data_IF_474135941288
#
_entry.id   IF_474135941288
#
_cell.length_a   1.000
_cell.length_b   1.000
_cell.length_c   1.000
_cell.angle_alpha   90.00
_cell.angle_beta   90.00
_cell.angle_gamma   90.00
#
_symmetry.space_group_name_H-M   'P 1'
#
loop_
_entity.id
_entity.type
_entity.pdbx_description
1 polymer ?
#
# COMPACT_ATOMS: atom_id res chain seq x y z
N UNK A 1 9.47 -26.90 -10.34
CA UNK A 1 10.63 -25.88 -10.87
C UNK A 1 9.41 -25.54 -11.96
N UNK A 2 8.84 -24.37 -11.91
CA UNK A 2 7.87 -23.58 -12.95
C UNK A 2 8.48 -22.76 -13.54
N UNK A 3 8.87 -23.06 -14.25
CA UNK A 3 9.95 -22.10 -15.55
C UNK A 3 8.71 -21.33 -15.59
N UNK A 4 8.51 -19.69 -15.46
CA UNK A 4 7.69 -18.86 -16.31
C UNK A 4 8.03 -18.69 -17.69
N UNK A 5 7.37 -19.66 -18.68
CA UNK A 5 8.17 -19.33 -20.15
C UNK A 5 7.78 -17.54 -20.60
N UNK A 6 9.55 -17.23 -20.99
CA UNK A 6 9.60 -15.59 -21.01
C UNK A 6 9.08 -15.02 -22.71
N UNK A 7 8.13 -15.85 -23.47
CA UNK A 7 7.15 -15.55 -24.53
C UNK A 7 6.00 -15.14 -24.36
N UNK A 8 5.70 -14.69 -23.69
CA UNK A 8 4.51 -13.40 -22.97
C UNK A 8 5.18 -11.88 -23.46
N UNK A 9 4.44 -11.89 -24.77
CA UNK A 9 4.78 -10.34 -25.19
C UNK A 9 4.90 -9.04 -23.96
N UNK A 10 6.22 -9.10 -24.98
CA UNK A 10 6.62 -7.66 -24.41
C UNK A 10 6.06 -6.43 -24.28
N UNK A 11 5.06 -6.09 -23.36
CA UNK A 11 4.32 -5.08 -22.90
C UNK A 11 5.51 -4.48 -22.43
N UNK A 12 5.52 -2.72 -23.03
CA UNK A 12 5.89 -1.74 -22.17
C UNK A 12 5.42 -1.76 -20.82
N UNK A 13 6.38 -1.89 -19.88
CA UNK A 13 5.81 -1.80 -18.48
C UNK A 13 5.68 -0.32 -18.54
N UNK A 14 5.58 0.67 -19.09
CA UNK A 14 4.99 1.73 -18.99
C UNK A 14 3.51 2.07 -19.21
N UNK A 15 3.13 1.23 -20.24
CA UNK A 15 1.84 1.01 -20.92
C UNK A 15 0.39 1.64 -20.34
N UNK A 16 -0.10 2.39 -20.42
CA UNK A 16 -1.24 2.70 -19.11
C UNK A 16 -0.77 3.68 -18.49
N UNK A 17 0.36 3.77 -18.21
CA UNK A 17 0.48 4.59 -17.35
C UNK A 17 0.41 6.21 -17.51
N UNK A 18 0.22 7.18 -16.38
CA UNK A 18 0.80 8.45 -16.36
C UNK A 18 1.88 9.12 -17.25
N UNK A 19 1.75 9.87 -18.45
CA UNK A 19 2.63 10.11 -19.05
C UNK A 19 3.45 9.20 -20.33
N UNK A 20 2.22 7.63 -20.35
CA UNK A 20 2.66 7.08 -21.67
C UNK A 20 1.28 6.39 -22.18
N UNK A 21 0.36 6.84 -22.17
CA UNK A 21 -0.91 6.61 -22.22
C UNK A 21 -1.14 7.05 -23.85
N UNK A 22 -1.91 6.05 -24.28
CA UNK A 22 -1.92 6.06 -25.77
C UNK A 22 -3.04 6.84 -25.96
N UNK A 23 -3.25 7.50 -27.35
CA UNK A 23 -4.63 8.80 -27.81
C UNK A 23 -5.33 7.91 -27.35
N UNK A 24 -6.03 6.82 -27.48
CA UNK A 24 -7.48 6.27 -27.39
C UNK A 24 -7.19 6.39 -25.50
N UNK A 25 -6.71 6.00 -25.01
CA UNK A 25 -6.82 5.65 -23.35
C UNK A 25 -6.37 7.13 -22.45
N UNK A 26 -5.75 7.99 -23.66
CA UNK A 26 -5.86 9.39 -22.45
C UNK A 26 -7.59 10.23 -23.14
N UNK A 27 -8.11 9.57 -23.94
CA UNK A 27 -9.21 10.33 -24.40
C UNK A 27 -10.31 9.07 -23.77
N UNK A 28 -10.26 8.47 -23.08
CA UNK A 28 -10.90 7.51 -22.16
C UNK A 28 -10.70 8.50 -20.29
N UNK A 29 -9.79 8.82 -20.69
CA UNK A 29 -9.22 9.33 -19.25
C UNK A 29 -9.58 10.70 -18.86
N UNK A 30 -9.77 11.19 -20.33
CA UNK A 30 -10.57 12.02 -19.62
C UNK A 30 -12.02 12.17 -19.97
N UNK A 31 -12.78 11.49 -20.25
CA UNK A 31 -14.04 11.21 -20.56
C UNK A 31 -14.32 10.63 -19.16
N UNK A 32 -13.44 9.83 -18.47
CA UNK A 32 -13.63 9.38 -17.05
C UNK A 32 -13.88 10.68 -16.42
N UNK A 33 -12.82 11.24 -16.16
CA UNK A 33 -12.60 12.37 -15.25
C UNK A 33 -13.66 13.08 -15.73
N UNK A 34 -14.71 13.35 -16.54
CA UNK A 34 -15.62 14.48 -16.79
C UNK A 34 -16.65 13.76 -16.26
N UNK A 35 -16.79 12.70 -16.41
CA UNK A 35 -17.63 11.87 -15.55
C UNK A 35 -17.46 11.84 -14.19
N UNK A 36 -16.49 11.52 -13.42
CA UNK A 36 -16.45 11.83 -12.41
C UNK A 36 -16.67 13.15 -11.29
N UNK A 37 -16.51 14.20 -12.52
CA UNK A 37 -16.54 15.21 -11.41
C UNK A 37 -17.79 15.90 -11.49
N UNK A 38 -19.08 15.13 -13.12
CA UNK A 38 -20.41 15.60 -13.10
C UNK A 38 -21.32 14.99 -11.92
N UNK A 39 -20.67 13.39 -11.40
CA UNK A 39 -21.57 12.65 -10.51
C UNK A 39 -20.73 12.82 -9.27
N UNK A 40 -20.17 14.42 -9.20
CA UNK A 40 -19.38 14.41 -7.87
C UNK A 40 -18.68 13.78 -6.72
N UNK A 41 -18.63 12.75 -7.69
CA UNK A 41 -17.27 11.91 -6.70
C UNK A 41 -15.61 12.25 -6.98
N UNK A 42 -15.66 13.20 -7.92
CA UNK A 42 -14.26 13.71 -7.52
C UNK A 42 -14.42 15.49 -8.19
N UNK A 43 -13.19 15.98 -7.45
CA UNK A 43 -13.54 17.65 -7.52
C UNK A 43 -11.74 18.38 -7.60
N UNK A 44 -11.44 18.68 -8.52
CA UNK A 44 -10.35 19.12 -9.09
C UNK A 44 -9.58 20.04 -7.82
N UNK A 45 -8.34 19.85 -7.39
CA UNK A 45 -7.89 20.76 -6.29
C UNK A 45 -8.75 20.46 -4.36
N UNK A 46 -9.40 19.74 -4.52
CA UNK A 46 -10.16 19.62 -3.17
C UNK A 46 -9.58 17.98 -2.88
N UNK A 47 -9.00 17.42 -3.17
CA UNK A 47 -9.07 15.85 -3.08
C UNK A 47 -8.11 15.15 -1.96
N UNK A 48 -8.85 14.69 -1.03
CA UNK A 48 -7.52 13.71 -0.14
C UNK A 48 -6.70 13.38 -0.93
N UNK A 49 -5.52 13.05 -0.43
CA UNK A 49 -4.17 12.64 -0.99
C UNK A 49 -4.63 11.34 -2.23
N UNK A 50 -5.18 10.50 -1.27
CA UNK A 50 -5.18 9.10 -2.21
C UNK A 50 -6.23 9.28 -3.53
N UNK A 51 -6.79 10.54 -3.62
CA UNK A 51 -7.94 10.54 -4.82
C UNK A 51 -7.78 11.69 -5.72
N UNK A 52 -5.92 11.81 -6.42
CA UNK A 52 -5.52 12.18 -7.52
C UNK A 52 -6.15 11.93 -8.89
N UNK A 53 -5.63 12.33 -9.96
CA UNK A 53 -5.48 12.22 -10.80
C UNK A 53 -4.62 10.83 -11.58
N UNK A 54 -3.98 10.42 -10.50
CA UNK A 54 -2.75 9.27 -10.02
C UNK A 54 -3.85 7.85 -10.17
N UNK A 55 -4.49 8.17 -8.80
CA UNK A 55 -5.76 7.61 -8.38
C UNK A 55 -6.84 6.88 -9.33
N UNK A 56 -7.29 8.09 -10.10
CA UNK A 56 -8.37 7.78 -10.74
C UNK A 56 -8.12 7.14 -12.36
N UNK A 57 -6.48 7.17 -12.64
CA UNK A 57 -6.00 6.49 -13.67
C UNK A 57 -6.02 4.52 -13.03
N UNK A 58 -6.14 4.50 -11.67
CA UNK A 58 -5.49 3.14 -11.38
C UNK A 58 -7.02 2.67 -11.30
N UNK A 59 -8.18 3.67 -10.97
CA UNK A 59 -9.56 3.00 -11.43
C UNK A 59 -9.74 2.45 -12.99
N UNK A 60 -9.36 3.69 -13.82
CA UNK A 60 -9.91 3.39 -14.81
C UNK A 60 -8.81 2.16 -15.89
N UNK A 61 -7.62 1.73 -15.58
CA UNK A 61 -6.77 0.51 -15.78
C UNK A 61 -7.25 -0.42 -14.86
N UNK A 62 -7.74 -0.67 -13.95
CA UNK A 62 -7.95 -2.16 -13.19
C UNK A 62 -9.59 -2.41 -14.27
N UNK A 63 -10.11 -1.29 -14.28
CA UNK A 63 -11.80 -1.73 -15.69
C UNK A 63 -10.78 -1.60 -17.28
N UNK A 64 -9.78 -2.23 -17.14
CA UNK A 64 -9.48 -2.16 -18.88
C UNK A 64 -9.80 -0.66 -19.68
N UNK A 65 -9.91 0.30 -19.41
CA UNK A 65 -10.32 1.60 -20.15
C UNK A 65 -11.84 1.62 -19.90
N UNK A 66 -12.70 0.64 -19.23
CA UNK A 66 -13.86 1.33 -19.29
C UNK A 66 -14.64 1.88 -18.65
N UNK A 67 -14.94 2.97 -18.92
CA UNK A 67 -15.21 4.34 -18.16
C UNK A 67 -16.21 4.14 -17.30
N UNK A 68 -17.73 3.26 -18.17
CA UNK A 68 -18.95 2.85 -16.91
C UNK A 68 -18.20 2.21 -15.58
N UNK A 69 -17.40 0.94 -15.99
CA UNK A 69 -17.18 0.52 -14.61
C UNK A 69 -15.96 1.05 -13.53
N UNK A 70 -15.27 1.66 -14.24
CA UNK A 70 -14.26 2.30 -13.60
C UNK A 70 -14.90 3.36 -12.74
N UNK A 71 -16.27 4.48 -13.21
CA UNK A 71 -16.95 4.96 -13.05
C UNK A 71 -17.88 4.25 -11.31
N UNK A 72 -18.43 2.84 -11.85
CA UNK A 72 -19.31 2.53 -10.80
C UNK A 72 -18.14 1.84 -9.54
N UNK A 73 -17.42 1.33 -10.24
CA UNK A 73 -15.96 1.24 -9.30
C UNK A 73 -16.18 1.99 -8.25
N UNK A 74 -15.02 3.53 -8.95
CA UNK A 74 -15.37 4.27 -7.72
C UNK A 74 -16.29 4.64 -6.64
N UNK A 75 -17.33 4.76 -7.07
CA UNK A 75 -18.98 4.99 -6.81
C UNK A 75 -18.96 4.28 -5.61
N UNK A 76 -18.69 3.16 -5.66
CA UNK A 76 -18.70 1.84 -5.12
C UNK A 76 -17.55 2.42 -3.58
N UNK A 77 -16.86 2.45 -3.92
CA UNK A 77 -15.65 2.64 -2.90
C UNK A 77 -16.30 4.06 -2.21
N UNK A 78 -16.34 4.86 -2.86
CA UNK A 78 -16.43 6.45 -2.07
C UNK A 78 -17.23 6.20 -0.85
N UNK A 79 -18.79 5.17 -1.59
CA UNK A 79 -19.68 4.78 -0.85
C UNK A 79 -19.39 4.03 0.73
N UNK A 80 -18.60 2.89 0.36
CA UNK A 80 -17.80 2.05 0.94
C UNK A 80 -17.45 2.72 2.40
N UNK A 81 -16.35 3.95 1.65
CA UNK A 81 -15.67 4.65 2.75
C UNK A 81 -16.55 6.01 3.69
N UNK A 82 -17.62 6.37 3.38
CA UNK A 82 -18.47 6.67 3.88
C UNK A 82 -19.35 5.72 4.90
N UNK A 83 -19.98 5.17 4.36
CA UNK A 83 -20.86 4.08 5.42
C UNK A 83 -19.80 3.54 6.18
N UNK A 84 -18.64 3.21 5.77
CA UNK A 84 -17.35 2.69 6.94
C UNK A 84 -16.87 3.83 7.85
N UNK A 85 -16.87 5.18 7.34
CA UNK A 85 -16.43 6.09 8.08
C UNK A 85 -15.27 5.77 8.20
N UNK A 86 -14.50 5.50 7.21
CA UNK A 86 -12.84 5.63 6.97
C UNK A 86 -11.94 6.37 7.00
N UNK A 87 -12.68 7.67 7.05
CA UNK A 87 -11.44 8.87 6.84
C UNK A 87 -11.57 8.81 8.87
N UNK A 88 -12.54 9.00 9.73
CA UNK A 88 -13.04 9.47 11.29
C UNK A 88 -12.36 7.73 11.82
N UNK A 89 -12.06 6.86 10.98
CA UNK A 89 -11.82 5.45 11.61
C UNK A 89 -9.65 5.94 11.51
N UNK A 90 -9.66 6.10 10.55
CA UNK A 90 -8.14 6.12 10.27
C UNK A 90 -7.20 7.79 11.00
N UNK A 91 -8.58 8.31 11.47
CA UNK A 91 -8.06 9.94 12.10
C UNK A 91 -8.13 9.98 13.33
N UNK A 92 -8.89 8.91 13.72
CA UNK A 92 -9.13 8.60 15.32
C UNK A 92 -8.54 7.22 16.06
N UNK A 93 -7.96 6.52 14.96
CA UNK A 93 -7.28 5.42 15.24
C UNK A 93 -6.28 5.12 16.24
N UNK A 94 -6.03 3.97 16.89
CA UNK A 94 -5.34 3.64 18.09
C UNK A 94 -3.85 3.67 17.78
N UNK A 95 -2.96 4.51 18.04
CA UNK A 95 -1.68 4.43 17.79
C UNK A 95 -0.75 3.32 18.42
N UNK A 96 -0.96 2.65 19.37
CA UNK A 96 -0.46 1.51 19.74
C UNK A 96 -1.14 0.06 19.17
N UNK A 97 -2.26 0.22 18.85
CA UNK A 97 -3.27 -0.87 17.83
C UNK A 97 -2.43 -0.78 16.42
N UNK A 98 -2.33 0.67 16.01
CA UNK A 98 -1.73 0.46 14.50
C UNK A 98 -0.26 0.02 14.97
N UNK A 99 0.48 0.08 15.66
CA UNK A 99 1.91 -0.42 15.76
C UNK A 99 2.01 -2.07 16.26
N UNK A 100 0.56 -2.57 16.64
CA UNK A 100 0.72 -3.76 16.26
C UNK A 100 0.45 -4.62 15.51
N UNK A 101 -0.75 -3.84 14.30
CA UNK A 101 -1.23 -4.37 13.23
C UNK A 101 -0.17 -4.56 12.38
N UNK A 102 0.63 -3.40 11.95
CA UNK A 102 2.28 -3.31 11.48
C UNK A 102 2.81 -4.80 11.69
N UNK A 103 2.67 -5.02 12.54
CA UNK A 103 3.87 -6.61 13.13
C UNK A 103 2.98 -7.61 12.39
N UNK A 104 1.93 -8.08 11.73
CA UNK A 104 1.41 -8.70 11.40
C UNK A 104 0.95 -8.51 9.77
N UNK A 105 1.31 -7.21 9.33
CA UNK A 105 0.86 -7.37 8.19
C UNK A 105 2.03 -6.56 7.12
N UNK A 106 1.56 -6.04 5.79
CA UNK A 106 3.04 -5.35 5.25
C UNK A 106 3.37 -4.54 5.93
N UNK A 107 4.64 -4.69 5.95
CA UNK A 107 5.43 -3.20 6.74
C UNK A 107 6.26 -2.16 5.42
N UNK A 108 5.81 -0.99 5.37
CA UNK A 108 7.35 -0.46 4.76
C UNK A 108 8.35 0.14 5.39
N UNK A 109 9.50 -0.37 4.87
CA UNK A 109 10.68 -0.19 5.30
C UNK A 109 11.27 1.36 5.65
N UNK A 110 10.72 2.11 4.61
CA UNK A 110 11.23 3.06 4.85
C UNK A 110 11.40 3.31 3.35
N UNK A 111 12.07 2.46 1.98
CA UNK A 111 12.95 2.48 1.33
C UNK A 111 12.18 2.51 0.02
N UNK A 112 12.74 2.78 -0.76
CA UNK A 112 11.43 2.66 -2.31
C UNK A 112 12.70 1.68 -3.30
N UNK A 113 12.51 0.94 -4.20
CA UNK A 113 12.72 0.13 -5.27
C UNK A 113 13.89 1.32 -6.32
N UNK A 114 14.10 1.06 -7.36
CA UNK A 114 14.85 1.69 -8.44
C UNK A 114 13.87 2.57 -8.80
N UNK A 115 12.64 2.50 -9.28
CA UNK A 115 11.65 2.76 -9.84
C UNK A 115 10.89 4.05 -9.26
N UNK A 116 11.18 4.03 -7.59
CA UNK A 116 10.84 5.01 -6.60
C UNK A 116 9.41 4.62 -6.18
N UNK A 117 8.85 2.46 -5.87
CA UNK A 117 8.10 2.11 -5.59
C UNK A 117 7.80 2.03 -3.67
N UNK A 118 7.42 2.39 -2.67
CA UNK A 118 8.26 2.29 -1.42
C UNK A 118 8.16 0.23 -1.55
N UNK A 119 9.20 0.56 -0.89
CA UNK A 119 9.42 -1.33 -0.46
C UNK A 119 8.68 -1.64 0.50
N UNK A 120 8.07 -2.45 0.72
CA UNK A 120 7.28 -3.77 1.35
C UNK A 120 7.69 -4.83 1.99
N UNK A 121 7.74 -5.29 3.43
CA UNK A 121 8.29 -6.35 3.72
C UNK A 121 6.66 -7.11 4.69
N UNK A 122 6.89 -8.29 3.94
CA UNK A 122 5.47 -9.13 4.86
C UNK A 122 6.33 -10.72 5.42
N UNK A 123 6.78 -10.93 6.77
CA UNK A 123 7.24 -11.85 7.26
C UNK A 123 5.92 -12.69 8.12
N UNK A 124 5.63 -13.85 7.58
CA UNK A 124 4.51 -14.39 8.04
C UNK A 124 4.45 -15.44 9.13
N UNK A 125 6.00 -15.65 9.21
CA UNK A 125 5.79 -16.50 10.24
C UNK A 125 5.63 -15.60 11.84
N UNK A 126 5.72 -13.90 11.69
CA UNK A 126 6.04 -13.24 13.02
C UNK A 126 4.52 -13.44 13.30
N UNK A 127 3.52 -13.45 12.46
CA UNK A 127 2.23 -13.89 13.01
C UNK A 127 1.81 -14.33 14.61
N UNK A 128 2.27 -15.57 13.95
CA UNK A 128 2.19 -16.11 15.38
C UNK A 128 2.69 -15.44 16.79
N UNK A 129 3.69 -14.96 16.51
CA UNK A 129 4.48 -14.45 18.07
C UNK A 129 3.52 -12.90 18.30
N UNK A 130 2.90 -12.43 17.42
CA UNK A 130 2.26 -11.20 17.70
C UNK A 130 0.49 -11.11 17.15
N UNK A 131 0.04 -12.38 17.07
CA UNK A 131 -1.54 -12.44 16.85
C UNK A 131 -2.43 -12.35 18.04
N UNK A 132 -2.00 -12.70 19.81
CA UNK A 132 -2.48 -12.10 20.82
C UNK A 132 -3.08 -10.38 20.98
N UNK A 133 -1.49 -10.12 20.74
CA UNK A 133 -1.55 -8.65 20.79
C UNK A 133 -2.20 -7.95 19.52
N UNK A 134 -2.40 -8.41 18.63
CA UNK A 134 -3.19 -8.26 17.38
C UNK A 134 -4.53 -8.14 17.46
N UNK A 135 -5.03 -9.54 18.01
CA UNK A 135 -6.37 -9.66 18.47
C UNK A 135 -6.85 -8.67 19.60
N UNK A 136 -6.19 -8.35 21.08
CA UNK A 136 -6.27 -7.50 21.62
C UNK A 136 -6.43 -5.88 21.15
N UNK A 137 -5.56 -5.55 20.32
CA UNK A 137 -5.96 -4.30 19.60
C UNK A 137 -6.82 -4.35 18.48
N UNK A 138 -7.47 -5.18 18.02
CA UNK A 138 -8.60 -5.20 17.07
C UNK A 138 -9.74 -5.11 17.92
N UNK A 139 -9.83 -5.91 19.26
CA UNK A 139 -10.91 -5.52 20.03
C UNK A 139 -11.39 -3.98 20.35
N UNK A 140 -10.07 -3.45 20.61
CA UNK A 140 -10.24 -2.10 21.09
C UNK A 140 -10.65 -1.18 20.34
N UNK A 141 -10.20 -1.55 18.62
CA UNK A 141 -10.81 -0.63 17.00
C UNK A 141 -12.37 -0.88 17.27
N UNK A 142 -12.51 -1.95 17.44
CA UNK A 142 -13.93 -3.08 17.55
C UNK A 142 -14.84 -2.16 18.04
N UNK A 143 -14.27 -1.97 19.41
CA UNK A 143 -15.69 -1.13 20.59
C UNK A 143 -15.13 0.13 20.71
N UNK A 144 -14.24 1.14 20.14
CA UNK A 144 -14.43 2.51 19.45
C UNK A 144 -14.84 3.27 18.38
N UNK A 145 -15.22 2.15 17.21
CA UNK A 145 -16.20 2.40 16.26
C UNK A 145 -17.73 2.69 16.85
N UNK A 146 -18.50 3.89 16.02
CA UNK A 146 -20.03 3.95 16.03
C UNK A 146 -20.96 2.62 16.26
N UNK A 147 -21.71 2.48 17.04
CA UNK A 147 -22.83 1.10 16.91
C UNK A 147 -23.45 1.05 15.62
N UNK A 148 -23.49 2.19 14.37
CA UNK A 148 -24.55 2.07 13.93
C UNK A 148 -24.25 0.59 12.57
N UNK A 149 -25.01 -0.10 12.61
CA UNK A 149 -25.70 -1.53 12.31
C UNK A 149 -25.18 -1.77 10.47
N UNK A 150 -25.12 -0.56 9.95
CA UNK A 150 -24.98 -0.55 8.51
C UNK A 150 -23.58 -1.49 8.00
N UNK A 151 -23.16 -2.74 8.03
CA UNK A 151 -22.40 -3.81 7.76
C UNK A 151 -20.91 -3.49 7.93
N UNK A 152 -20.02 -3.05 8.91
CA UNK A 152 -18.63 -2.80 9.84
C UNK A 152 -18.26 -3.54 8.85
N UNK A 153 -16.98 -2.80 8.57
CA UNK A 153 -15.77 -3.82 8.07
C UNK A 153 -14.93 -4.19 9.34
N UNK A 154 -15.13 -6.18 9.25
CA UNK A 154 -14.59 -6.70 10.41
C UNK A 154 -13.57 -6.62 10.98
N UNK A 155 -13.26 -6.42 12.60
CA UNK A 155 -12.58 -5.56 13.08
C UNK A 155 -10.89 -6.14 12.85
N UNK A 156 -10.60 -7.23 12.40
CA UNK A 156 -9.25 -7.24 11.62
C UNK A 156 -8.93 -6.62 10.57
N UNK A 157 -9.72 -6.64 9.96
CA UNK A 157 -10.05 -5.89 8.26
C UNK A 157 -9.71 -4.45 8.53
N UNK A 158 -10.54 -3.51 9.19
CA UNK A 158 -10.66 -2.24 9.99
C UNK A 158 -8.78 -2.05 10.32
N UNK A 159 -8.43 -3.26 11.07
CA UNK A 159 -6.52 -2.80 11.08
C UNK A 159 -6.02 -2.73 9.81
N UNK A 160 -6.44 -3.93 8.49
CA UNK A 160 -5.60 -3.63 7.27
C UNK A 160 -5.86 -2.51 6.61
N UNK A 161 -7.45 -1.91 7.01
CA UNK A 161 -7.77 -0.52 6.42
C UNK A 161 -7.05 0.45 6.99
N UNK A 162 -6.73 0.75 8.24
CA UNK A 162 -6.03 1.96 8.72
C UNK A 162 -4.25 1.40 7.61
N UNK A 163 -3.87 0.56 7.94
CA UNK A 163 -2.43 -0.10 6.95
C UNK A 163 -2.26 0.71 5.32
N UNK A 164 -3.68 0.36 4.83
CA UNK A 164 -3.77 1.03 3.20
C UNK A 164 -4.10 2.33 3.64
N UNK A 165 -4.94 3.12 4.36
CA UNK A 165 -4.84 4.21 4.56
C UNK A 165 -3.77 4.91 4.57
N UNK A 166 -2.29 4.17 5.60
CA UNK A 166 -1.43 4.94 5.64
C UNK A 166 -0.26 4.79 4.52
N UNK A 167 -0.80 3.88 3.54
CA UNK A 167 -0.03 3.53 2.20
C UNK A 167 -0.71 4.80 1.07
N UNK A 168 -1.75 5.28 1.17
CA UNK A 168 -2.07 6.01 0.72
C UNK A 168 -1.85 7.22 0.53
N UNK A 169 -2.55 7.72 1.98
CA UNK A 169 -2.73 9.09 2.27
C UNK A 169 -1.40 9.95 2.35
N UNK A 170 -0.33 8.69 3.12
CA UNK A 170 0.96 8.78 3.40
C UNK A 170 1.96 8.61 2.05
N UNK A 171 2.36 7.17 2.55
CA UNK A 171 3.26 6.70 2.16
C UNK A 171 3.89 6.88 0.09
N UNK A 172 2.57 6.67 -0.12
CA UNK A 172 2.88 7.16 -1.97
C UNK A 172 3.11 8.48 -2.21
N UNK A 173 2.12 9.28 -1.39
CA UNK A 173 2.22 10.84 -2.06
C UNK A 173 3.98 11.33 -1.50
N UNK A 174 3.93 10.24 -0.05
CA UNK A 174 5.76 10.94 0.55
C UNK A 174 6.78 10.17 -0.73
N UNK A 175 6.85 9.54 -1.16
CA UNK A 175 7.55 8.83 -2.34
C UNK A 175 7.54 9.46 -3.79
N UNK A 176 6.12 10.40 -4.25
CA UNK A 176 6.35 11.55 -5.14
C UNK A 176 6.86 13.07 -4.87
N UNK A 177 6.93 13.23 -3.27
CA UNK A 177 7.67 14.09 -3.12
C UNK A 177 8.78 13.94 -3.09
N UNK A 178 9.73 13.22 -3.43
CA UNK A 178 11.01 13.26 -3.31
C UNK A 178 11.43 13.37 -4.80
N UNK A 179 12.40 15.07 -4.59
CA UNK A 179 12.99 15.50 -5.81
C UNK A 179 13.91 14.58 -6.60
N UNK A 180 14.59 13.61 -6.36
CA UNK A 180 15.75 13.03 -7.01
C UNK A 180 14.66 11.58 -7.32
N UNK A 181 13.63 11.64 -7.10
CA UNK A 181 12.98 10.19 -7.45
C UNK A 181 13.09 10.16 -9.28
N UNK A 182 13.28 8.50 -9.15
CA UNK A 182 13.54 8.14 -10.82
C UNK A 182 12.17 8.72 -11.60
N UNK A 183 11.71 9.01 -12.74
CA UNK A 183 10.84 9.01 -13.32
C UNK A 183 10.08 10.35 -13.09
N UNK A 184 10.53 11.67 -12.67
CA UNK A 184 8.93 12.35 -11.73
C UNK A 184 8.21 12.85 -13.07
N UNK A 185 8.00 12.76 -13.73
CA UNK A 185 6.83 12.85 -14.99
C UNK A 185 5.58 11.55 -14.72
N UNK A 186 6.40 10.28 -13.98
CA UNK A 186 5.27 9.19 -13.70
C UNK A 186 5.06 9.42 -12.49
N UNK A 187 3.65 9.11 -11.89
CA UNK A 187 3.60 9.38 -10.34
C UNK A 187 4.14 7.87 -9.93
N UNK A 188 4.21 7.67 -8.53
CA UNK A 188 4.39 6.24 -8.25
C UNK A 188 3.23 5.84 -7.06
N UNK A 189 2.40 5.11 -7.95
CA UNK A 189 0.87 4.81 -7.33
C UNK A 189 1.15 3.19 -6.73
N UNK A 190 2.14 2.78 -6.80
CA UNK A 190 2.04 1.16 -6.59
C UNK A 190 3.71 1.04 -5.77
N UNK A 191 3.37 -0.54 -4.72
CA UNK A 191 3.81 -0.79 -3.83
C UNK A 191 4.88 -1.87 -4.38
N UNK A 192 6.43 -2.15 -4.03
CA UNK A 192 6.94 -3.03 -4.10
C UNK A 192 7.49 -3.89 -2.51
N UNK A 193 6.87 -5.47 -3.07
CA UNK A 193 6.69 -6.37 -1.79
C UNK A 193 7.60 -7.51 -1.68
N UNK A 194 8.15 -7.66 -1.09
CA UNK A 194 8.95 -8.92 -0.26
C UNK A 194 8.15 -9.79 0.52
N UNK A 195 7.53 -11.03 0.24
CA UNK A 195 6.80 -11.74 1.08
C UNK A 195 7.39 -13.14 1.61
N UNK A 196 7.99 -13.31 2.56
CA UNK A 196 8.26 -14.20 3.28
C UNK A 196 7.81 -15.32 3.72
N UNK A 197 7.89 -16.15 3.27
CA UNK A 197 6.83 -17.05 3.36
C UNK A 197 7.33 -18.57 4.34
N UNK A 198 8.70 -18.26 4.74
CA UNK A 198 9.29 -19.24 5.86
C UNK A 198 8.46 -19.35 7.14
N UNK A 199 9.11 -20.62 7.34
CA UNK A 199 8.80 -20.95 9.18
C UNK A 199 7.04 -21.05 9.71
N UNK A 200 6.19 -21.02 8.46
CA UNK A 200 5.17 -21.31 8.39
C UNK A 200 4.35 -22.56 7.66
N UNK A 201 3.99 -23.53 8.59
CA UNK A 201 3.27 -24.97 8.14
C UNK A 201 1.79 -24.77 7.47
N UNK A 202 1.32 -25.34 6.68
CA UNK A 202 0.46 -25.79 5.96
C UNK A 202 -0.79 -25.68 6.46
N UNK A 203 -1.13 -25.63 8.26
CA UNK A 203 -2.36 -25.71 8.95
C UNK A 203 -2.13 -24.24 9.36
N UNK A 204 -1.05 -23.60 9.25
CA UNK A 204 -1.14 -22.03 9.07
C UNK A 204 -2.16 -20.92 8.36
N UNK A 205 -1.56 -21.64 7.07
CA UNK A 205 -1.87 -20.86 5.84
C UNK A 205 -3.43 -21.39 5.69
N UNK A 206 -4.00 -22.57 6.15
CA UNK A 206 -5.80 -22.38 6.21
C UNK A 206 -6.03 -22.24 7.05
N UNK A 207 -5.81 -21.68 8.43
CA UNK A 207 -6.21 -21.04 9.45
C UNK A 207 -6.30 -19.36 9.50
N UNK A 208 -5.45 -19.09 7.94
CA UNK A 208 -5.43 -17.65 7.20
C UNK A 208 -5.81 -17.56 6.59
N UNK A 209 -6.37 -18.48 5.31
CA UNK A 209 -7.18 -18.49 4.55
C UNK A 209 -8.21 -17.44 4.12
N UNK A 210 -8.91 -17.70 5.08
CA UNK A 210 -10.18 -16.68 4.94
C UNK A 210 -10.44 -15.59 5.00
N UNK A 211 -9.15 -15.00 5.74
CA UNK A 211 -8.72 -13.68 5.94
C UNK A 211 -7.79 -13.17 4.88
N UNK A 212 -6.63 -13.36 4.38
CA UNK A 212 -6.11 -13.65 3.23
C UNK A 212 -7.10 -13.29 1.83
N UNK A 213 -8.19 -14.09 1.59
CA UNK A 213 -9.42 -14.39 0.82
C UNK A 213 -10.17 -12.56 1.01
N UNK A 214 -10.48 -12.19 2.35
CA UNK A 214 -11.19 -11.22 2.59
C UNK A 214 -9.97 -9.92 2.30
N UNK A 215 -9.12 -9.76 3.02
CA UNK A 215 -7.64 -9.26 2.62
C UNK A 215 -7.87 -8.93 1.04
N UNK A 216 -7.69 -10.16 0.39
CA UNK A 216 -7.22 -9.54 -1.09
C UNK A 216 -8.55 -8.78 -2.14
N UNK A 217 -10.22 -9.58 -1.65
CA UNK A 217 -11.08 -8.99 -2.28
C UNK A 217 -11.23 -7.40 -1.31
N UNK A 218 -10.87 -6.86 -0.81
CA UNK A 218 -11.11 -5.49 0.10
C UNK A 218 -9.42 -4.69 -1.08
N UNK A 219 -8.41 -5.30 -0.81
CA UNK A 219 -7.35 -4.86 -2.16
C UNK A 219 -7.89 -4.58 -3.58
N UNK A 220 -8.46 -5.40 -3.93
CA UNK A 220 -8.91 -5.56 -5.46
C UNK A 220 -9.93 -4.66 -6.02
N UNK A 221 -11.23 -4.45 -4.52
CA UNK A 221 -12.28 -3.80 -4.58
C UNK A 221 -12.12 -1.52 -4.50
N UNK A 222 -11.17 -1.74 -3.46
CA UNK A 222 -11.53 -0.74 -3.01
C UNK A 222 -10.14 0.09 -3.34
N UNK A 223 -8.98 -0.78 -3.11
CA UNK A 223 -7.66 -0.22 -3.79
C UNK A 223 -6.81 -0.71 -4.94
N UNK A 224 -7.27 -0.26 -5.91
CA UNK A 224 -7.13 -1.47 -7.45
C UNK A 224 -5.57 -0.37 -7.28
N UNK A 225 -4.98 -1.47 -8.12
CA UNK A 225 -3.84 -1.25 -8.78
C UNK A 225 -2.98 -0.52 -7.92
N UNK A 226 -2.69 -0.56 -7.27
CA UNK A 226 -1.64 -0.44 -5.71
C UNK A 226 -0.21 -1.45 -5.80
N UNK A 227 -0.37 -2.42 -5.99
CA UNK A 227 0.58 -3.51 -6.15
C UNK A 227 1.34 -3.30 -7.85
N UNK A 228 2.67 -3.18 -7.56
CA UNK A 228 3.51 -3.43 -8.73
C UNK A 228 3.92 -4.19 -9.02
N UNK A 229 4.51 -5.47 -7.69
CA UNK A 229 5.51 -7.05 -7.97
C UNK A 229 5.33 -7.15 -6.06
N UNK A 230 5.53 -8.61 -6.47
CA UNK A 230 5.79 -9.50 -5.15
C UNK A 230 6.16 -10.36 -5.42
N UNK A 231 7.90 -10.16 -4.29
CA UNK A 231 8.68 -11.55 -4.20
C UNK A 231 8.35 -12.29 -3.32
N UNK A 232 8.18 -13.66 -3.73
CA UNK A 232 7.45 -14.59 -2.62
C UNK A 232 9.00 -15.56 -2.40
N UNK A 233 9.54 -15.63 -1.08
CA UNK A 233 10.30 -16.22 -0.64
C UNK A 233 10.37 -17.09 0.23
N UNK A 234 10.67 -18.58 0.78
CA UNK A 234 11.02 -19.26 1.72
C UNK A 234 9.56 -20.19 1.14
N UNK A 235 9.32 -20.61 -0.11
CA UNK A 235 7.96 -21.47 -0.64
C UNK A 235 8.17 -22.46 -0.09
N UNK A 236 7.77 -23.33 0.85
CA UNK A 236 7.62 -24.72 1.51
C UNK A 236 7.10 -25.54 -0.28
N UNK A 237 7.71 -26.97 0.06
CA UNK A 237 7.21 -28.00 -0.77
C UNK A 237 5.50 -28.13 -0.65
N UNK A 238 4.56 -27.79 -0.06
CA UNK A 238 3.53 -28.03 -0.30
C UNK A 238 2.90 -26.10 -0.48
N UNK A 239 3.55 -25.18 -0.69
CA UNK A 239 3.45 -24.10 -1.64
C UNK A 239 2.82 -23.89 -2.72
N UNK A 240 2.59 -24.91 -3.86
CA UNK A 240 1.63 -25.32 -4.80
C UNK A 240 0.36 -25.47 -4.25
N UNK A 241 0.00 -26.05 -3.48
CA UNK A 241 -1.68 -26.12 -2.94
C UNK A 241 -1.70 -24.96 -2.29
N UNK A 242 -1.32 -23.47 -1.89
CA UNK A 242 -1.36 -22.14 -1.36
C UNK A 242 -1.53 -21.26 -2.32
N UNK A 243 -0.84 -21.66 -3.65
CA UNK A 243 -0.76 -21.00 -4.77
C UNK A 243 -1.61 -21.23 -5.70
N UNK A 244 -2.53 -22.79 -5.71
CA UNK A 244 -3.57 -22.67 -6.11
C UNK A 244 -4.71 -22.05 -5.42
N UNK A 245 -4.55 -21.76 -4.12
CA UNK A 245 -5.85 -21.03 -3.78
C UNK A 245 -5.47 -19.41 -4.30
N UNK A 246 -4.37 -18.91 -4.59
CA UNK A 246 -4.23 -17.12 -4.68
C UNK A 246 -4.73 -17.57 -6.13
N UNK A 247 -4.77 -18.10 -6.80
CA UNK A 247 -4.43 -18.31 -8.41
C UNK A 247 -6.51 -17.97 -8.75
N UNK A 248 -7.33 -18.50 -7.62
CA UNK A 248 -8.56 -18.21 -7.04
C UNK A 248 -9.23 -17.11 -7.09
N UNK A 249 -8.36 -16.12 -6.30
CA UNK A 249 -8.80 -15.12 -5.60
C UNK A 249 -8.34 -13.65 -6.31
N UNK A 250 -6.91 -13.97 -6.91
CA UNK A 250 -6.42 -12.40 -7.68
C UNK A 250 -6.48 -13.15 -9.66
N UNK A 251 -6.51 -12.21 -10.14
CA UNK A 251 -6.84 -12.08 -11.54
C UNK A 251 -5.58 -12.19 -12.64
N UNK A 252 -5.33 -12.51 -13.29
CA UNK A 252 -4.07 -13.06 -14.08
C UNK A 252 -2.94 -11.66 -14.00
N UNK A 253 -3.19 -10.96 -14.44
CA UNK A 253 -2.63 -9.62 -14.39
C UNK A 253 -1.95 -9.64 -12.57
N UNK A 254 -2.54 -9.81 -11.94
CA UNK A 254 -2.25 -9.65 -10.29
C UNK A 254 -1.34 -10.50 -10.10
N UNK A 255 -1.68 -11.79 -10.40
CA UNK A 255 -0.56 -13.01 -10.11
C UNK A 255 0.36 -13.24 -10.91
N UNK A 256 0.89 -12.16 -12.77
CA UNK A 256 1.77 -12.17 -13.14
C UNK A 256 2.88 -11.18 -12.26
N UNK A 257 1.93 -10.67 -11.61
CA UNK A 257 3.30 -9.45 -10.63
C UNK A 257 4.27 -10.23 -9.46
N UNK A 258 3.23 -11.88 -9.59
CA UNK A 258 4.27 -12.82 -8.54
C UNK A 258 5.43 -13.32 -8.62
N UNK A 259 6.35 -13.35 -8.60
CA UNK A 259 7.70 -14.10 -8.41
C UNK A 259 7.90 -14.92 -7.19
N UNK A 260 7.66 -16.17 -7.24
CA UNK A 260 8.11 -17.19 -6.82
C UNK A 260 9.44 -17.75 -6.91
N UNK A 261 10.84 -17.16 -5.43
CA UNK A 261 11.54 -17.21 -5.42
C UNK A 261 12.30 -18.52 -5.18
N UNK A 262 13.43 -18.85 -5.74
CA UNK A 262 14.39 -19.98 -4.69
C UNK A 262 15.39 -19.50 -3.97
N UNK A 263 15.61 -20.42 -2.73
CA UNK A 263 16.84 -19.38 -2.42
C UNK A 263 17.66 -18.92 -2.95
N UNK A 264 18.44 -19.86 -4.11
CA UNK A 264 19.56 -18.88 -4.48
C UNK A 264 19.38 -17.72 -5.59
N UNK A 265 18.19 -17.72 -6.02
CA UNK A 265 17.60 -16.61 -6.53
C UNK A 265 17.14 -15.58 -6.26
N UNK A 266 17.03 -15.49 -4.70
CA UNK A 266 16.71 -14.15 -3.91
C UNK A 266 17.50 -12.78 -3.92
N UNK A 267 18.75 -12.89 -3.85
CA UNK A 267 19.62 -11.73 -3.90
C UNK A 267 19.75 -11.59 -5.16
N UNK A 268 20.02 -12.45 -6.07
CA UNK A 268 20.48 -11.61 -7.53
C UNK A 268 19.18 -11.40 -8.09
N UNK A 269 17.95 -11.49 -7.95
CA UNK A 269 16.71 -11.09 -8.31
C UNK A 269 16.21 -9.42 -7.68
N UNK A 270 16.36 -9.51 -6.67
CA UNK A 270 16.02 -8.21 -5.64
C UNK A 270 16.98 -7.76 -5.99
N UNK A 271 18.42 -7.64 -6.46
CA UNK A 271 19.42 -6.48 -6.90
C UNK A 271 19.18 -6.22 -8.30
N UNK A 272 18.43 -6.69 -8.73
CA UNK A 272 17.83 -6.14 -9.96
C UNK A 272 16.55 -4.97 -10.16
N UNK A 273 16.09 -4.89 -8.94
CA UNK A 273 14.91 -3.82 -8.86
C UNK A 273 14.79 -3.35 -7.36
N UNK A 274 16.02 -3.36 -6.69
CA UNK A 274 16.24 -2.66 -5.43
C UNK A 274 17.85 -2.37 -5.50
N UNK A 275 18.56 -1.02 -4.92
CA UNK A 275 19.62 -0.76 -4.43
C UNK A 275 20.08 -1.73 -3.06
N UNK A 276 21.15 -2.54 -3.29
CA UNK A 276 22.13 -2.69 -1.69
C UNK A 276 21.24 -2.32 -0.58
N UNK A 277 21.93 -0.82 -0.94
CA UNK A 277 21.14 0.13 0.56
C UNK A 277 20.15 0.06 0.80
N UNK A 278 18.55 -0.25 0.26
CA UNK A 278 17.61 -0.41 0.23
C UNK A 278 17.09 -1.62 0.47
N UNK A 279 18.08 -2.71 0.08
CA UNK A 279 17.49 -3.94 0.56
C UNK A 279 17.94 -4.45 1.99
N UNK A 280 16.92 -5.30 3.16
CA UNK A 280 17.49 -5.44 4.35
C UNK A 280 18.11 -6.09 3.65
N UNK A 281 19.25 -6.33 5.23
CA UNK A 281 20.99 -7.88 5.28
C UNK A 281 19.88 -9.69 5.33
N UNK A 282 18.62 -9.49 5.49
CA UNK A 282 17.96 -10.93 5.50
C UNK A 282 18.21 -11.37 3.93
N UNK A 283 17.61 -10.30 3.39
CA UNK A 283 17.41 -10.90 1.47
C UNK A 283 18.70 -10.28 0.75
N UNK A 284 20.06 -10.48 1.32
CA UNK A 284 20.98 -10.18 0.38
C UNK A 284 21.31 -8.53 0.29
N UNK A 285 20.78 -7.63 1.19
CA UNK A 285 21.45 -5.97 0.68
C UNK A 285 21.97 -5.57 1.93
N UNK A 286 21.78 -4.50 2.09
CA UNK A 286 23.05 -3.49 3.69
C UNK A 286 22.24 -3.29 4.52
N UNK A 287 20.60 -2.87 4.04
CA UNK A 287 19.82 -1.74 4.84
C UNK A 287 19.83 -2.70 6.10
N UNK A 288 20.51 -2.00 7.40
CA UNK A 288 20.61 -2.49 8.47
C UNK A 288 18.59 -1.78 9.38
N UNK A 289 17.64 -3.21 9.11
CA UNK A 289 16.26 -3.35 8.81
C UNK A 289 15.95 -4.70 9.56
N UNK A 290 15.05 -4.65 10.43
CA UNK A 290 14.47 -6.24 10.57
C UNK A 290 12.84 -6.17 10.72
N UNK A 291 11.96 -7.02 10.90
CA UNK A 291 10.56 -7.04 10.62
C UNK A 291 10.15 -6.73 11.73
N UNK A 292 9.42 -5.46 11.77
CA UNK A 292 8.62 -5.18 12.95
C UNK A 292 9.71 -3.76 13.90
N UNK A 293 10.53 -3.44 13.27
CA UNK A 293 11.45 -1.81 13.17
C UNK A 293 10.56 -0.68 12.44
N UNK A 294 10.83 0.26 12.73
CA UNK A 294 9.80 1.46 12.00
C UNK A 294 11.01 1.52 10.91
N UNK A 295 10.27 2.24 9.93
CA UNK A 295 10.55 2.45 8.68
C UNK A 295 11.81 3.39 9.07
N UNK A 296 12.52 2.92 8.00
CA UNK A 296 14.89 3.52 7.94
C UNK A 296 14.47 4.14 6.42
N UNK A 297 14.21 5.64 6.83
CA UNK A 297 14.11 6.64 5.48
C UNK A 297 15.40 7.19 4.85
N UNK A 298 15.86 7.08 3.80
CA UNK A 298 17.15 7.65 3.21
C UNK A 298 16.74 9.49 3.19
N UNK A 299 18.17 9.69 2.85
CA UNK A 299 18.32 10.79 3.12
C UNK A 299 17.74 11.93 2.27
N UNK A 300 17.14 11.25 1.16
CA UNK A 300 16.22 11.83 0.14
C UNK A 300 15.20 12.08 0.60
N UNK A 301 14.33 11.33 1.27
CA UNK A 301 12.95 11.27 1.74
C UNK A 301 13.20 12.24 3.03
N UNK A 302 14.28 12.46 3.84
CA UNK A 302 14.70 13.19 4.92
C UNK A 302 14.81 14.31 4.43
N UNK A 303 15.53 15.13 2.99
CA UNK A 303 15.25 16.20 2.57
C UNK A 303 14.30 16.69 1.97
N UNK A 304 13.10 15.44 1.89
CA UNK A 304 11.90 16.11 1.17
C UNK A 304 10.62 16.62 2.28
N UNK A 305 11.00 16.30 3.55
CA UNK A 305 10.11 16.25 4.38
C UNK A 305 11.15 17.01 5.54
N UNK A 306 11.50 17.98 5.94
CA UNK A 306 12.21 18.71 6.76
C UNK A 306 12.14 17.77 8.61
N UNK A 307 11.24 17.10 8.77
CA UNK A 307 11.13 16.69 10.08
C UNK A 307 11.31 14.82 10.23
N UNK A 308 11.39 14.30 9.04
CA UNK A 308 11.69 13.16 9.02
C UNK A 308 13.08 12.33 8.57
N UNK A 309 14.03 13.42 9.17
CA UNK A 309 15.44 13.08 9.68
C UNK A 309 15.81 11.95 10.35
N UNK A 310 16.72 11.58 9.66
CA UNK A 310 17.09 10.03 9.59
C UNK A 310 17.83 9.10 11.06
N UNK A 311 18.27 10.61 12.23
CA UNK A 311 18.58 10.32 13.25
C UNK A 311 17.44 10.49 14.48
N UNK A 312 15.74 11.13 14.18
CA UNK A 312 14.85 10.99 14.76
C UNK A 312 14.08 9.90 15.30
N UNK A 313 13.65 9.90 16.55
CA UNK A 313 12.68 8.53 16.30
C UNK A 313 11.62 8.39 15.47
N UNK A 314 11.13 7.47 14.69
CA UNK A 314 10.00 7.04 13.64
C UNK A 314 8.32 7.87 14.67
N UNK A 315 7.57 8.78 13.86
CA UNK A 315 6.61 9.10 14.24
C UNK A 315 5.86 7.57 14.02
N UNK A 316 4.78 7.40 15.18
CA UNK A 316 4.14 6.07 14.93
C UNK A 316 2.54 6.72 14.81
N UNK A 317 2.23 5.64 14.17
CA UNK A 317 0.99 5.42 14.08
C UNK A 317 0.52 6.31 12.77
N UNK A 318 -0.85 6.69 12.52
CA UNK A 318 -1.64 7.53 11.05
C UNK A 318 -0.47 8.67 10.97
N UNK A 319 -0.67 8.81 9.74
CA UNK A 319 -0.13 10.18 9.49
C UNK A 319 -0.56 10.36 7.92
N UNK A 320 -0.97 11.74 8.22
CA UNK A 320 -1.66 12.13 7.13
C UNK A 320 -1.13 13.42 6.04
N UNK A 321 -1.32 13.60 4.67
CA UNK A 321 -0.81 14.49 4.06
C UNK A 321 -1.99 15.66 3.95
N UNK A 322 -1.57 16.91 4.26
CA UNK A 322 -2.77 18.08 4.47
C UNK A 322 -2.23 19.28 3.48
N UNK A 323 -2.51 19.56 2.65
CA UNK A 323 -2.71 20.33 1.45
C UNK A 323 -2.67 21.65 2.06
N UNK A 324 -1.89 22.82 2.01
CA UNK A 324 -1.32 24.43 2.38
C UNK A 324 -2.14 25.03 1.44
N UNK A 325 -2.97 26.03 2.11
CA UNK A 325 -2.90 27.37 1.07
C UNK A 325 -1.69 27.91 0.85
N UNK A 326 -1.48 27.99 -0.52
CA UNK A 326 0.02 28.70 -0.83
C UNK A 326 0.23 27.55 -1.63
N UNK A 327 0.30 26.45 -1.40
CA UNK A 327 1.21 25.70 -2.32
C UNK A 327 1.84 24.70 -1.07
N UNK A 328 2.38 23.37 -1.50
CA UNK A 328 3.11 22.41 -0.17
C UNK A 328 2.05 21.53 0.47
N UNK A 329 2.58 20.71 1.95
CA UNK A 329 1.75 20.52 2.06
C UNK A 329 2.32 19.95 3.92
N UNK A 330 1.32 19.59 4.47
CA UNK A 330 1.99 19.56 5.80
C UNK A 330 1.51 17.89 6.12
N UNK A 331 2.80 17.43 6.64
CA UNK A 331 2.46 15.79 7.34
C UNK A 331 1.87 15.86 8.77
N UNK A 332 0.82 15.39 9.13
CA UNK A 332 -0.23 15.87 10.30
C UNK A 332 -0.09 14.04 11.16
N UNK A 333 0.58 13.99 12.23
CA UNK A 333 0.14 12.64 12.84
C UNK A 333 -1.19 12.77 13.61
N UNK A 334 -2.08 11.45 13.14
CA UNK A 334 -3.31 11.52 13.35
C UNK A 334 -3.42 10.31 14.64
N UNK A 335 -4.82 10.43 14.84
CA UNK A 335 -4.84 8.74 15.72
C UNK A 335 -5.47 9.26 17.47
N UNK A 336 -5.41 8.29 18.18
CA UNK A 336 -5.76 8.79 19.39
C UNK A 336 -4.16 7.95 20.38
N UNK A 337 -4.09 8.91 21.51
CA UNK A 337 -2.68 8.46 22.46
C UNK A 337 -3.79 8.56 23.76
N UNK A 338 -3.45 7.54 24.32
CA UNK A 338 -4.45 6.95 26.14
C UNK A 338 -5.89 7.57 25.71
N UNK A 339 -6.68 7.32 24.28
CA UNK A 339 -8.17 8.01 24.01
C UNK A 339 -8.19 9.16 23.60
N UNK A 340 -6.94 10.00 24.00
CA UNK A 340 -7.05 11.62 23.46
C UNK A 340 -6.62 11.69 22.26
N UNK A 341 -7.41 12.26 21.03
CA UNK A 341 -7.41 12.84 19.87
C UNK A 341 -5.62 13.34 19.79
N UNK A 342 -4.87 13.26 18.66
CA UNK A 342 -3.30 13.39 18.19
C UNK A 342 -3.98 14.41 16.73
N UNK A 343 -3.26 15.39 16.97
CA UNK A 343 -3.45 16.13 15.26
C UNK A 343 -2.48 17.20 15.86
N UNK A 344 -0.92 16.89 15.20
CA UNK A 344 0.59 17.22 15.65
C UNK A 344 0.81 17.41 13.94
N UNK A 345 1.77 18.69 14.06
CA UNK A 345 2.20 18.78 12.24
C UNK A 345 3.68 17.79 12.65
N UNK A 346 3.98 16.98 12.12
CA UNK A 346 5.41 16.16 11.87
C UNK A 346 6.32 16.33 11.18
N UNK A 347 6.07 17.12 9.92
CA UNK A 347 6.50 17.40 8.58
C UNK A 347 5.80 18.35 7.82
N UNK A 348 6.55 19.52 7.19
CA UNK A 348 6.33 20.19 6.29
C UNK A 348 7.47 20.23 4.92
N UNK A 349 6.50 20.16 3.55
CA UNK A 349 6.71 20.43 2.24
C UNK A 349 6.62 21.31 1.80
N UNK A 350 7.55 22.33 1.75
CA UNK A 350 7.45 23.41 1.31
C UNK A 350 6.84 23.59 -0.40
N UNK A 351 6.40 24.44 -0.78
CA UNK A 351 5.38 24.38 -1.97
C UNK A 351 6.82 24.58 -2.51
N UNK A 352 6.82 24.36 -4.31
CA UNK A 352 6.98 25.19 -5.39
C UNK A 352 7.51 26.90 -5.31
N UNK A 353 8.20 27.07 -5.14
CA UNK A 353 8.26 28.99 -5.11
C UNK A 353 8.40 29.54 -6.34
#
# INVERSE_FOLDING_TARGET
MVTSDPSTSSLDPLEGQFGHLTPEQDAKFVEFKAACEKDGVYQPGKARASLDDAALLRFLRARKFEVAGALKQLKDTETWRETNKLDELYDTFDVDAFEEARKVYHQWTGRRDISGHPVYVYEISHIKNHIASFEKSSKIVSSSASTDAAAPIPGKLRMLCALYENMAEFVLPLCNAVPGRPHPEKPVTATSHIVDVSGMGLMGYWNLKAHMQAASTLASTYYPETLDRVFLIGAPSFFPTVWSWIKRWFDPATTAKIFVLAPADVEPTLTKFMRKEDLPKRYGGELEWEYGMPPKVDGEIAKAVKALEADKPWVRGPLRWVAQPGGGANIVARGTVEGKPRNEVVGVLSGAT
#
